data_IF_964156291515
#
_entry.id   IF_964156291515
#
_cell.length_a   1.000
_cell.length_b   1.000
_cell.length_c   1.000
_cell.angle_alpha   90.00
_cell.angle_beta   90.00
_cell.angle_gamma   90.00
#
_symmetry.space_group_name_H-M   'P 1'
#
loop_
_entity.id
_entity.type
_entity.pdbx_description
1 polymer ?
#
# COMPACT_ATOMS: atom_id res chain seq x y z
N UNK A 1 10.16 53.85 30.01
CA UNK A 1 10.60 53.77 28.56
C UNK A 1 12.11 52.56 28.90
N UNK A 2 11.91 51.94 29.38
CA UNK A 2 13.14 50.52 28.97
C UNK A 2 12.76 49.32 28.52
N UNK A 3 13.25 49.14 27.20
CA UNK A 3 13.20 48.29 26.44
C UNK A 3 13.39 46.37 26.87
N UNK A 4 12.31 45.51 27.37
CA UNK A 4 12.40 44.29 27.30
C UNK A 4 13.00 43.10 26.30
N UNK A 5 13.94 43.37 26.40
CA UNK A 5 14.54 42.27 24.98
C UNK A 5 14.62 40.85 25.32
N UNK A 6 13.23 40.14 24.67
CA UNK A 6 13.04 38.65 25.08
C UNK A 6 14.51 37.81 24.84
N UNK A 7 15.44 37.95 25.28
CA UNK A 7 16.62 36.76 25.02
C UNK A 7 16.01 35.56 25.28
N UNK A 8 15.80 34.82 23.94
CA UNK A 8 15.96 33.38 24.27
C UNK A 8 17.04 32.43 24.77
N UNK A 9 16.65 31.93 26.16
CA UNK A 9 18.12 31.30 27.30
C UNK A 9 18.60 30.15 26.26
N UNK A 10 19.81 30.12 25.29
CA UNK A 10 20.42 28.98 24.89
C UNK A 10 20.91 28.32 26.30
N UNK A 11 20.05 27.06 26.25
CA UNK A 11 20.73 26.00 27.61
C UNK A 11 22.07 25.54 27.20
N UNK A 12 22.94 25.86 28.13
CA UNK A 12 24.09 25.41 28.64
C UNK A 12 24.19 23.58 27.74
N UNK A 13 23.47 22.51 27.99
CA UNK A 13 23.67 21.61 27.54
C UNK A 13 23.62 21.29 25.86
N UNK A 14 22.70 22.17 25.29
CA UNK A 14 22.87 22.08 23.25
C UNK A 14 24.21 22.41 23.04
N UNK A 15 24.82 24.03 23.70
CA UNK A 15 25.90 24.10 22.73
C UNK A 15 27.28 23.45 22.64
N UNK A 16 27.39 22.18 24.07
CA UNK A 16 28.09 21.15 24.43
C UNK A 16 27.52 20.02 23.18
N UNK A 17 26.20 19.92 23.03
CA UNK A 17 26.54 18.40 21.57
C UNK A 17 26.31 19.22 20.47
N UNK A 18 26.43 20.10 20.00
CA UNK A 18 26.51 20.80 18.73
C UNK A 18 27.93 21.07 18.92
N UNK A 19 28.59 21.42 19.82
CA UNK A 19 29.91 21.78 19.51
C UNK A 19 30.60 19.70 19.43
N UNK A 20 30.27 19.07 19.90
CA UNK A 20 30.55 17.85 20.03
C UNK A 20 30.07 16.86 18.59
N UNK A 21 28.97 16.96 17.62
CA UNK A 21 28.41 17.12 16.46
C UNK A 21 29.76 17.97 15.75
N UNK A 22 30.15 19.30 15.98
CA UNK A 22 31.01 19.83 14.88
C UNK A 22 32.59 18.80 15.03
N UNK A 23 33.11 18.49 16.25
CA UNK A 23 34.45 18.34 16.23
C UNK A 23 34.15 16.54 15.50
N UNK A 24 33.53 15.56 15.83
CA UNK A 24 33.11 14.41 14.79
C UNK A 24 32.99 14.70 13.50
N UNK A 25 32.78 15.56 12.89
CA UNK A 25 32.62 15.80 11.66
C UNK A 25 33.40 15.94 10.83
N UNK A 26 34.40 17.11 11.72
CA UNK A 26 35.71 17.52 11.15
C UNK A 26 36.80 16.46 11.28
N UNK A 27 36.46 15.70 12.43
CA UNK A 27 37.18 14.29 12.73
C UNK A 27 37.19 13.51 10.90
N UNK A 28 35.39 13.31 10.77
CA UNK A 28 35.13 12.39 9.61
C UNK A 28 35.83 12.78 8.70
N UNK A 29 35.81 14.07 8.29
CA UNK A 29 35.93 14.73 6.89
C UNK A 29 37.61 14.75 6.98
N UNK A 30 38.58 14.91 7.63
CA UNK A 30 39.61 14.55 7.96
C UNK A 30 40.27 13.06 7.70
N UNK A 31 39.83 12.19 8.58
CA UNK A 31 39.63 10.64 8.48
C UNK A 31 39.17 10.07 7.03
N UNK A 32 38.32 10.62 6.42
CA UNK A 32 38.33 10.37 5.27
C UNK A 32 38.95 10.16 3.73
N UNK A 33 39.42 11.96 3.87
CA UNK A 33 40.37 12.28 3.39
C UNK A 33 42.27 11.19 3.41
N UNK A 34 41.94 11.09 4.89
CA UNK A 34 43.25 10.63 4.98
C UNK A 34 43.14 8.90 4.60
N UNK A 35 41.95 8.26 3.69
CA UNK A 35 41.52 7.17 3.35
C UNK A 35 41.33 6.26 4.75
N UNK A 36 40.81 6.47 5.88
CA UNK A 36 39.99 5.93 6.92
C UNK A 36 38.46 5.77 7.42
N UNK A 37 37.79 5.21 6.90
CA UNK A 37 35.75 5.52 7.44
C UNK A 37 35.86 5.10 9.14
N UNK A 38 36.55 4.94 9.31
CA UNK A 38 36.58 4.68 11.11
C UNK A 38 35.85 5.66 11.51
N UNK A 39 35.45 6.42 11.53
CA UNK A 39 34.95 7.84 12.46
C UNK A 39 33.40 8.06 11.84
N UNK A 40 32.62 7.53 10.85
CA UNK A 40 31.60 7.63 10.62
C UNK A 40 30.78 6.67 11.08
N UNK A 41 31.41 5.98 12.07
CA UNK A 41 30.40 5.04 13.07
C UNK A 41 30.73 5.82 14.27
N UNK A 42 31.49 6.43 14.63
CA UNK A 42 31.04 7.40 16.22
C UNK A 42 29.73 9.06 15.53
N UNK A 43 30.23 8.93 14.36
CA UNK A 43 29.03 9.76 14.00
C UNK A 43 27.38 8.94 14.12
N UNK A 44 27.70 8.29 13.74
CA UNK A 44 26.45 6.91 13.28
C UNK A 44 25.77 6.95 15.13
N UNK A 45 26.47 6.29 16.39
CA UNK A 45 26.51 6.13 17.02
C UNK A 45 26.09 7.27 18.15
N UNK A 46 26.39 8.81 17.22
CA UNK A 46 25.78 9.42 18.52
C UNK A 46 24.99 10.01 17.92
N UNK A 47 24.24 10.04 16.98
CA UNK A 47 23.25 10.55 16.16
C UNK A 47 21.92 9.43 16.88
N UNK A 48 22.36 8.28 16.77
CA UNK A 48 21.29 7.29 17.10
C UNK A 48 21.09 7.30 18.39
N UNK A 49 21.89 7.79 19.35
CA UNK A 49 21.95 8.06 21.12
C UNK A 49 20.96 9.74 21.31
N UNK A 50 21.09 10.90 20.17
CA UNK A 50 20.42 11.53 20.20
C UNK A 50 19.06 11.03 19.49
N UNK A 51 18.52 10.77 18.63
CA UNK A 51 17.15 10.37 18.71
C UNK A 51 16.69 9.41 19.26
N UNK A 52 17.14 8.42 19.29
CA UNK A 52 16.69 7.48 20.76
C UNK A 52 16.11 8.26 22.23
N UNK A 53 16.86 9.19 22.22
CA UNK A 53 16.64 9.88 24.04
C UNK A 53 15.46 10.65 23.70
N UNK A 54 15.27 11.00 22.49
CA UNK A 54 13.89 11.87 22.02
C UNK A 54 12.99 11.18 21.39
N UNK A 55 13.14 9.70 21.21
CA UNK A 55 12.31 9.27 20.89
C UNK A 55 11.13 8.10 22.60
N UNK A 56 12.54 7.90 23.10
CA UNK A 56 12.16 7.60 24.61
C UNK A 56 11.21 8.20 25.32
N UNK A 57 11.52 10.04 25.14
CA UNK A 57 10.65 11.00 26.02
C UNK A 57 10.18 11.91 24.93
N UNK A 58 8.92 11.92 24.42
CA UNK A 58 8.37 12.77 23.77
C UNK A 58 7.61 14.19 24.42
N UNK A 59 7.60 13.96 25.44
CA UNK A 59 7.49 15.01 26.29
C UNK A 59 8.73 15.87 26.35
N UNK A 60 9.68 15.38 26.61
CA UNK A 60 11.12 16.44 27.03
C UNK A 60 10.90 17.43 25.76
N UNK A 61 10.58 18.43 25.53
CA UNK A 61 10.80 19.61 24.88
C UNK A 61 12.45 19.72 24.18
N UNK A 62 13.42 19.74 25.93
CA UNK A 62 14.76 20.09 25.58
C UNK A 62 15.22 18.61 24.58
N UNK A 63 14.90 17.57 24.81
CA UNK A 63 15.49 16.53 24.16
C UNK A 63 14.98 17.07 22.09
N UNK A 64 13.64 16.97 22.16
CA UNK A 64 13.21 17.73 21.05
C UNK A 64 13.99 18.57 20.31
N UNK A 65 14.42 19.33 21.42
CA UNK A 65 14.83 20.73 20.65
C UNK A 65 16.20 20.92 20.27
N UNK A 66 16.96 19.99 21.09
CA UNK A 66 18.76 19.51 20.85
C UNK A 66 18.06 18.74 19.46
N UNK A 67 17.46 17.21 19.43
CA UNK A 67 17.64 16.89 18.35
C UNK A 67 17.41 17.52 16.78
N UNK A 68 16.57 18.18 16.89
CA UNK A 68 15.98 19.39 15.90
C UNK A 68 17.39 20.09 15.49
N UNK A 69 18.12 21.15 16.51
CA UNK A 69 19.64 21.33 16.30
C UNK A 69 20.57 20.39 16.10
N UNK A 70 20.63 19.34 16.75
CA UNK A 70 21.66 18.92 15.97
C UNK A 70 21.27 18.34 14.43
N UNK A 71 20.23 17.78 14.23
CA UNK A 71 19.74 17.59 12.75
C UNK A 71 19.87 18.38 11.74
N UNK A 72 20.03 20.08 11.83
CA UNK A 72 19.80 21.33 11.37
C UNK A 72 21.77 21.58 11.26
N UNK A 73 22.30 20.99 11.85
CA UNK A 73 24.13 21.66 12.14
C UNK A 73 24.39 20.28 11.22
N UNK A 74 23.89 19.33 10.91
CA UNK A 74 24.50 18.30 10.09
C UNK A 74 24.03 18.64 8.81
N UNK A 75 22.87 19.31 8.62
CA UNK A 75 22.39 19.87 7.88
C UNK A 75 22.76 20.83 6.82
N UNK A 76 23.58 22.07 7.56
CA UNK A 76 24.07 23.00 7.51
C UNK A 76 25.84 22.39 6.84
N UNK A 77 26.26 21.87 8.18
CA UNK A 77 28.00 20.66 7.34
C UNK A 77 27.55 20.40 5.96
N UNK A 78 26.51 19.32 5.51
CA UNK A 78 26.34 19.21 3.94
C UNK A 78 26.23 20.22 3.49
N UNK A 79 25.54 21.33 3.64
CA UNK A 79 25.79 22.72 2.66
C UNK A 79 26.65 22.70 2.60
N UNK A 80 27.80 23.02 3.26
CA UNK A 80 29.14 23.40 2.87
C UNK A 80 29.62 23.74 1.51
N UNK A 81 29.87 24.74 0.89
CA UNK A 81 30.93 24.64 -0.09
C UNK A 81 32.25 24.18 -0.65
N UNK A 82 32.54 23.70 0.95
CA UNK A 82 34.06 23.07 0.83
C UNK A 82 34.09 22.18 1.35
N UNK A 83 32.99 21.06 1.49
CA UNK A 83 32.64 19.73 1.59
C UNK A 83 33.11 18.72 0.16
N UNK A 84 34.38 18.23 0.62
CA UNK A 84 34.77 17.31 -0.87
C UNK A 84 34.01 15.92 -1.27
N UNK A 85 33.96 15.56 -2.42
CA UNK A 85 32.90 14.66 -3.21
C UNK A 85 32.86 13.22 -2.39
N UNK A 86 34.15 12.84 -1.56
CA UNK A 86 34.80 11.66 -1.17
C UNK A 86 33.95 11.73 0.63
N UNK A 87 34.25 13.05 0.83
CA UNK A 87 33.35 12.69 2.32
C UNK A 87 31.60 12.62 2.48
N UNK A 88 31.30 13.10 0.91
CA UNK A 88 29.73 12.90 0.45
C UNK A 88 29.44 11.42 0.44
N UNK A 89 30.30 11.45 -0.27
CA UNK A 89 30.26 9.60 -0.73
C UNK A 89 30.05 8.73 0.20
N UNK A 90 31.55 9.06 0.83
CA UNK A 90 31.49 7.84 2.14
C UNK A 90 29.94 8.12 3.57
N UNK A 91 29.66 9.25 3.43
CA UNK A 91 28.35 9.73 4.49
C UNK A 91 27.35 9.42 4.02
N UNK A 92 27.01 9.11 2.37
CA UNK A 92 26.09 8.79 1.60
C UNK A 92 25.47 7.27 2.55
N UNK A 93 26.45 6.49 2.71
CA UNK A 93 26.49 5.07 3.05
C UNK A 93 25.31 4.67 4.38
N UNK A 94 25.55 5.99 5.65
CA UNK A 94 24.67 5.75 6.34
C UNK A 94 23.60 6.86 7.08
N UNK A 95 23.91 8.07 6.11
CA UNK A 95 23.78 9.39 7.15
C UNK A 95 22.13 9.78 6.45
N UNK A 96 21.77 8.89 5.40
CA UNK A 96 20.44 8.91 5.16
C UNK A 96 19.12 8.11 5.52
N UNK A 97 20.06 6.84 6.09
CA UNK A 97 19.37 6.07 7.09
C UNK A 97 19.04 6.72 8.74
N UNK A 98 19.90 7.45 9.06
CA UNK A 98 19.77 7.67 10.25
C UNK A 98 19.31 9.12 10.01
N UNK A 99 19.82 9.79 9.71
CA UNK A 99 18.80 11.44 9.67
C UNK A 99 17.13 10.87 10.01
N UNK A 100 16.94 9.89 8.76
CA UNK A 100 15.33 9.46 8.87
C UNK A 100 14.35 9.31 10.06
N UNK A 101 15.89 9.30 11.74
CA UNK A 101 15.46 8.29 12.71
C UNK A 101 14.67 9.31 13.35
N UNK A 102 15.05 11.20 12.76
CA UNK A 102 14.77 12.26 13.48
C UNK A 102 13.58 12.48 12.74
N UNK A 103 13.00 11.81 11.75
CA UNK A 103 11.62 12.12 10.70
C UNK A 103 10.00 12.01 11.60
N UNK A 104 10.44 11.13 12.63
CA UNK A 104 9.05 10.94 13.43
C UNK A 104 8.87 12.17 14.93
N UNK A 105 10.16 12.61 14.95
CA UNK A 105 10.46 13.65 15.90
C UNK A 105 9.17 14.96 15.86
N UNK A 106 9.11 15.71 14.88
CA UNK A 106 8.70 16.52 14.64
C UNK A 106 8.16 16.87 13.19
N UNK A 107 7.47 17.47 12.73
CA UNK A 107 7.35 18.40 11.26
C UNK A 107 8.65 18.67 11.05
N UNK A 108 9.34 19.45 11.48
CA UNK A 108 10.38 20.10 10.95
C UNK A 108 11.80 18.99 10.97
N UNK A 109 11.83 18.04 11.87
CA UNK A 109 12.59 17.40 12.06
C UNK A 109 12.53 16.48 10.42
N UNK A 110 11.08 16.33 10.22
CA UNK A 110 11.17 15.41 8.50
C UNK A 110 11.23 16.36 7.70
N UNK A 111 11.06 17.67 7.69
CA UNK A 111 11.74 18.84 6.88
C UNK A 111 13.13 18.71 6.30
N UNK A 112 13.96 18.67 7.57
CA UNK A 112 15.57 18.79 7.48
C UNK A 112 15.68 17.25 7.18
N UNK A 113 15.17 16.28 7.28
CA UNK A 113 15.61 14.84 7.20
C UNK A 113 15.42 14.62 5.86
N UNK A 114 14.02 15.12 5.19
CA UNK A 114 14.20 15.17 4.16
C UNK A 114 15.15 15.84 3.25
N UNK A 115 14.82 17.16 3.89
CA UNK A 115 16.50 17.64 2.66
C UNK A 115 17.76 17.08 2.48
N UNK A 116 18.25 17.09 4.04
CA UNK A 116 19.42 15.75 3.63
C UNK A 116 19.55 14.68 2.84
N UNK A 117 18.35 14.18 2.38
CA UNK A 117 18.65 13.06 1.73
C UNK A 117 18.38 13.30 0.18
N UNK A 118 17.57 14.71 -0.18
CA UNK A 118 17.74 15.69 -1.29
C UNK A 118 19.01 16.10 -1.38
N UNK A 119 19.63 16.28 -0.32
CA UNK A 119 21.63 16.58 -0.92
C UNK A 119 22.11 15.80 -1.38
N UNK A 120 21.64 14.58 -0.51
CA UNK A 120 22.16 13.15 -1.59
C UNK A 120 22.58 12.51 -2.37
N UNK A 121 21.01 12.70 -2.74
CA UNK A 121 20.13 12.55 -4.32
C UNK A 121 20.76 13.21 -5.14
N UNK A 122 21.41 14.08 -4.96
CA UNK A 122 21.80 15.20 -6.20
C UNK A 122 23.25 15.04 -6.11
N UNK A 123 23.75 14.48 -4.90
CA UNK A 123 25.84 14.85 -5.51
C UNK A 123 25.60 12.94 -5.46
N UNK A 124 25.18 12.23 -4.91
CA UNK A 124 25.54 10.58 -4.98
C UNK A 124 25.02 10.02 -6.78
N UNK A 125 25.36 8.84 -6.99
CA UNK A 125 24.93 8.31 -8.05
C UNK A 125 23.28 7.41 -7.72
N UNK A 126 22.45 7.96 -8.45
CA UNK A 126 21.20 7.67 -8.56
C UNK A 126 21.31 6.15 -8.32
N UNK A 127 22.11 5.38 -8.27
CA UNK A 127 21.93 3.71 -8.22
C UNK A 127 22.51 3.31 -7.08
N UNK A 128 23.49 4.05 -6.38
CA UNK A 128 23.50 3.64 -5.09
C UNK A 128 22.86 4.09 -4.00
N UNK A 129 22.08 5.51 -4.58
CA UNK A 129 20.95 6.01 -3.54
C UNK A 129 19.93 5.17 -3.49
N UNK A 130 19.64 4.05 -4.47
CA UNK A 130 18.82 3.40 -4.68
C UNK A 130 18.75 2.46 -4.07
N UNK A 131 19.74 1.85 -3.78
CA UNK A 131 20.69 0.89 -2.76
C UNK A 131 20.28 1.04 -1.57
N UNK A 132 20.85 2.20 -1.08
CA UNK A 132 21.01 2.57 0.39
C UNK A 132 20.14 2.82 0.67
N UNK A 133 18.80 3.43 0.10
CA UNK A 133 17.55 3.41 0.50
C UNK A 133 17.03 2.36 0.97
N UNK A 134 17.11 1.51 -0.27
CA UNK A 134 15.96 -0.03 -0.46
C UNK A 134 16.69 -0.86 0.99
N UNK A 135 17.54 -0.69 1.47
CA UNK A 135 18.73 -0.94 2.42
C UNK A 135 18.49 -0.62 3.53
N UNK A 136 17.91 0.31 3.59
CA UNK A 136 17.71 1.52 4.83
C UNK A 136 16.50 1.06 5.18
N UNK A 137 15.86 0.81 4.33
CA UNK A 137 13.85 -0.02 4.67
C UNK A 137 14.13 -1.44 5.13
N UNK A 138 14.83 -2.12 4.76
CA UNK A 138 14.91 -3.92 4.84
C UNK A 138 16.00 -3.67 5.86
N UNK A 139 16.40 -3.04 7.20
CA UNK A 139 16.93 -2.81 8.15
C UNK A 139 15.85 -3.64 9.21
N UNK A 140 16.12 -4.95 9.18
CA UNK A 140 14.91 -5.42 10.15
C UNK A 140 15.28 -5.34 11.98
N UNK A 141 15.97 -4.79 12.41
CA UNK A 141 16.79 -4.09 13.55
C UNK A 141 15.97 -3.03 14.24
N UNK A 142 14.63 -2.59 14.44
CA UNK A 142 13.78 -2.11 15.73
C UNK A 142 12.55 -2.07 15.14
N UNK A 143 11.79 -2.23 16.49
CA UNK A 143 10.45 -1.84 17.02
C UNK A 143 9.77 -0.56 17.19
N UNK A 144 10.75 0.34 15.82
CA UNK A 144 9.92 1.80 16.10
C UNK A 144 9.78 1.96 14.30
N UNK A 145 8.65 0.83 13.91
CA UNK A 145 8.19 1.78 12.61
C UNK A 145 7.53 3.36 13.11
N UNK A 146 8.51 4.20 13.19
CA UNK A 146 8.01 5.78 13.19
C UNK A 146 7.41 6.28 11.67
N UNK A 147 6.27 6.17 11.47
CA UNK A 147 5.64 6.55 9.83
C UNK A 147 6.37 7.69 9.72
N UNK A 148 6.79 8.39 10.14
CA UNK A 148 7.87 8.97 9.60
C UNK A 148 9.66 9.18 8.83
N UNK A 149 10.21 7.53 9.89
CA UNK A 149 10.99 7.41 9.00
C UNK A 149 10.80 7.09 8.02
N UNK A 150 9.67 5.86 7.54
CA UNK A 150 9.29 5.49 6.48
C UNK A 150 9.11 6.39 5.70
N UNK A 151 8.16 7.28 5.90
CA UNK A 151 8.26 8.29 4.95
C UNK A 151 8.61 8.61 4.28
N UNK A 152 10.08 8.99 5.10
CA UNK A 152 10.76 10.16 4.72
C UNK A 152 11.69 9.02 3.76
N UNK A 153 12.17 8.02 4.07
CA UNK A 153 12.81 6.93 2.74
C UNK A 153 12.32 6.88 1.73
N UNK A 154 10.50 6.16 1.54
CA UNK A 154 9.44 6.62 1.06
C UNK A 154 9.76 7.79 -0.51
N UNK A 155 10.10 9.10 0.28
CA UNK A 155 9.90 10.38 -0.30
C UNK A 155 11.35 10.33 -1.11
N UNK A 156 12.31 9.91 -0.41
CA UNK A 156 13.49 9.46 -0.97
C UNK A 156 13.58 8.85 -2.28
N UNK A 157 13.13 7.48 -1.85
CA UNK A 157 13.01 6.60 -3.24
C UNK A 157 12.29 7.31 -4.53
N UNK A 158 11.23 7.92 -3.91
CA UNK A 158 10.53 8.70 -5.47
C UNK A 158 11.16 9.57 -6.04
N UNK A 159 12.01 10.17 -5.43
CA UNK A 159 13.02 11.15 -6.38
C UNK A 159 14.21 10.39 -6.96
N UNK A 160 14.78 9.30 -6.51
CA UNK A 160 15.90 8.26 -6.88
C UNK A 160 15.06 8.02 -8.10
N UNK A 161 13.93 7.35 -8.02
CA UNK A 161 13.52 6.75 -9.42
C UNK A 161 13.24 7.65 -10.60
N UNK A 162 12.70 9.10 -10.40
CA UNK A 162 12.79 9.71 -11.27
C UNK A 162 14.35 10.22 -12.00
N UNK A 163 15.49 10.08 -11.07
CA UNK A 163 17.08 10.22 -11.40
C UNK A 163 17.51 8.93 -11.99
N UNK A 164 16.82 8.15 -11.76
CA UNK A 164 17.50 7.08 -12.58
C UNK A 164 17.98 7.23 -13.85
N UNK A 165 19.30 6.22 -14.46
CA UNK A 165 19.47 7.04 -15.97
C UNK A 165 19.42 5.47 -16.74
N UNK A 166 19.34 4.29 -16.39
CA UNK A 166 19.67 3.20 -17.10
C UNK A 166 19.00 2.08 -16.28
N UNK A 167 18.60 1.25 -16.88
CA UNK A 167 17.59 0.31 -16.14
C UNK A 167 16.96 0.55 -15.68
N UNK A 168 16.00 1.21 -15.49
CA UNK A 168 14.76 1.97 -14.99
C UNK A 168 13.97 0.80 -14.39
N UNK A 169 13.75 0.08 -15.02
CA UNK A 169 12.24 -1.40 -15.14
C UNK A 169 13.07 -2.37 -13.50
N UNK A 170 14.55 -2.91 -14.36
CA UNK A 170 15.16 -3.50 -13.18
C UNK A 170 15.44 -3.34 -12.03
N UNK A 171 15.29 -1.74 -11.97
CA UNK A 171 16.00 -1.78 -10.51
C UNK A 171 14.59 -0.63 -10.10
N UNK A 172 13.07 -0.48 -10.63
CA UNK A 172 11.82 -0.36 -10.16
C UNK A 172 11.86 -2.21 -9.63
N UNK A 173 11.98 -2.46 -10.05
CA UNK A 173 11.18 -4.60 -9.89
C UNK A 173 11.69 -4.94 -8.92
N UNK A 174 13.19 -4.52 -8.20
CA UNK A 174 13.57 -4.95 -7.51
C UNK A 174 13.64 -4.16 -5.81
N UNK A 175 13.17 -2.83 -5.87
CA UNK A 175 12.98 -1.93 -5.07
C UNK A 175 11.56 -1.83 -4.30
N UNK A 176 10.62 -2.21 -5.50
CA UNK A 176 8.77 -2.64 -4.74
C UNK A 176 8.69 -3.46 -4.26
N UNK A 177 8.94 -4.76 -4.54
CA UNK A 177 9.27 -6.01 -2.83
C UNK A 177 9.27 -5.64 -2.21
N UNK A 178 10.30 -4.57 -1.38
CA UNK A 178 11.11 -4.13 -0.60
C UNK A 178 10.16 -2.84 -0.03
N UNK A 179 9.64 -2.05 -0.69
CA UNK A 179 8.71 -0.93 -0.32
C UNK A 179 7.38 -1.62 0.07
N UNK A 180 7.03 -2.46 -0.85
CA UNK A 180 5.33 -2.70 -0.56
C UNK A 180 5.60 -4.18 0.95
N UNK A 181 6.62 -4.78 0.99
CA UNK A 181 6.36 -5.37 2.09
C UNK A 181 6.74 -4.48 3.55
N UNK A 182 7.40 -3.20 3.52
CA UNK A 182 7.60 -2.37 4.89
C UNK A 182 6.34 -1.29 4.54
N UNK A 183 5.72 -1.10 3.77
CA UNK A 183 4.30 -1.25 3.69
C UNK A 183 3.20 -1.80 4.28
N UNK A 184 3.60 -2.89 4.40
CA UNK A 184 2.40 -4.20 4.44
C UNK A 184 2.80 -4.50 6.05
N UNK A 185 3.89 -4.02 6.68
CA UNK A 185 4.37 -4.32 7.67
C UNK A 185 4.11 -3.20 8.89
N UNK A 186 4.13 -1.71 8.12
CA UNK A 186 3.42 -0.74 9.00
C UNK A 186 1.71 -0.69 8.98
N UNK A 187 1.13 -0.89 7.82
CA UNK A 187 -0.16 -1.32 8.08
C UNK A 187 -0.68 -2.09 9.29
N UNK A 188 0.58 -3.54 9.73
CA UNK A 188 -0.17 -4.32 10.53
C UNK A 188 0.53 -4.09 12.16
N UNK A 189 1.00 -3.03 12.17
CA UNK A 189 2.00 -2.71 13.43
C UNK A 189 0.78 -1.19 14.08
N UNK A 190 0.14 -1.04 13.15
CA UNK A 190 -1.16 0.66 12.80
C UNK A 190 -1.66 0.41 14.08
N UNK A 191 -2.44 1.19 15.26
CA UNK A 191 -3.52 0.91 16.52
C UNK A 191 -4.39 1.85 15.70
N UNK A 192 -5.50 1.50 16.32
CA UNK A 192 -6.85 2.20 15.74
C UNK A 192 -7.25 3.59 15.88
N UNK A 193 -5.98 4.09 16.28
CA UNK A 193 -6.36 6.14 16.83
C UNK A 193 -5.41 6.88 15.93
N UNK A 194 -4.04 6.89 15.41
CA UNK A 194 -2.67 7.39 14.32
C UNK A 194 -3.46 8.20 13.57
N UNK A 195 -3.65 9.55 13.20
CA UNK A 195 -3.74 10.39 12.13
C UNK A 195 -2.35 10.17 11.20
N UNK A 196 -0.95 10.05 11.82
CA UNK A 196 0.36 9.47 10.94
C UNK A 196 -0.03 8.75 10.05
N UNK A 197 -0.94 7.63 9.61
CA UNK A 197 -0.99 7.04 8.47
C UNK A 197 -1.14 7.08 7.15
N UNK A 198 -1.78 8.50 7.35
CA UNK A 198 -2.30 8.98 6.12
C UNK A 198 -1.13 9.94 5.19
N UNK A 199 0.23 10.18 6.17
CA UNK A 199 0.97 10.49 5.36
C UNK A 199 2.08 9.35 4.17
N UNK A 200 2.33 8.30 5.44
CA UNK A 200 3.39 7.25 4.81
C UNK A 200 2.44 6.64 3.46
N UNK A 201 1.16 6.67 2.95
CA UNK A 201 0.36 6.70 2.11
C UNK A 201 0.23 7.82 1.28
N UNK A 202 0.28 8.96 1.44
CA UNK A 202 0.49 9.80 0.68
C UNK A 202 2.18 9.91 -0.43
N UNK A 203 3.32 9.03 0.65
CA UNK A 203 4.24 9.13 0.01
C UNK A 203 4.57 7.91 -0.79
N UNK A 204 3.83 6.58 -0.57
CA UNK A 204 3.41 5.81 -1.60
C UNK A 204 2.51 6.45 -2.71
N UNK A 205 1.80 7.13 -3.07
CA UNK A 205 1.12 7.63 -4.17
C UNK A 205 2.43 8.23 -4.86
N UNK A 206 3.49 8.64 -4.15
CA UNK A 206 4.10 9.78 -4.72
C UNK A 206 5.27 8.77 -5.45
N UNK A 207 5.65 7.29 -5.01
CA UNK A 207 5.87 6.61 -5.27
C UNK A 207 5.51 6.08 -7.27
N UNK A 208 3.94 5.97 -6.69
CA UNK A 208 3.06 5.71 -8.32
C UNK A 208 3.65 6.65 -9.08
N UNK A 209 3.29 8.25 -8.51
CA UNK A 209 3.49 9.69 -9.28
C UNK A 209 5.24 8.96 -10.37
N UNK A 210 5.95 8.98 -9.26
CA UNK A 210 7.13 8.39 -10.19
C UNK A 210 7.83 7.72 -11.11
N UNK A 211 7.09 6.44 -10.97
CA UNK A 211 6.92 5.36 -11.38
C UNK A 211 6.02 5.61 -13.45
N UNK A 212 5.02 6.37 -12.61
CA UNK A 212 4.37 7.27 -13.94
C UNK A 212 5.24 8.07 -14.81
N UNK A 213 5.84 9.13 -14.32
CA UNK A 213 6.61 9.73 -14.73
C UNK A 213 7.62 9.24 -15.17
N UNK A 214 8.88 8.35 -14.93
CA UNK A 214 9.79 7.10 -15.93
C UNK A 214 9.14 6.75 -16.87
N UNK A 215 7.67 6.01 -16.45
CA UNK A 215 6.73 5.31 -17.66
C UNK A 215 6.77 6.49 -18.82
N UNK A 216 6.49 7.65 -18.77
CA UNK A 216 5.82 8.46 -19.86
C UNK A 216 7.28 8.55 -20.64
N UNK A 217 8.42 7.99 -20.27
CA UNK A 217 9.43 8.64 -20.94
C UNK A 217 10.03 7.45 -22.06
N UNK A 218 9.11 6.05 -22.38
CA UNK A 218 9.42 5.37 -22.56
C UNK A 218 7.78 4.84 -24.10
N UNK A 219 8.19 4.06 -24.68
CA UNK A 219 7.33 3.67 -25.76
C UNK A 219 7.76 1.90 -26.35
N UNK A 220 6.27 1.49 -26.35
CA UNK A 220 6.12 0.22 -27.32
C UNK A 220 6.17 -0.51 -25.57
N UNK A 221 6.69 -2.05 -25.80
CA UNK A 221 7.15 -3.31 -24.64
C UNK A 221 7.21 -2.78 -23.29
N UNK A 222 8.64 -1.71 -23.47
CA UNK A 222 9.07 -1.31 -22.42
C UNK A 222 8.27 -0.26 -21.16
N UNK A 223 7.34 -0.06 -22.40
CA UNK A 223 6.12 1.13 -21.84
C UNK A 223 5.20 0.02 -20.89
N UNK A 224 4.71 -1.31 -22.00
CA UNK A 224 3.31 -2.26 -21.51
C UNK A 224 4.51 -2.60 -19.73
N UNK A 225 5.06 -3.20 -19.48
CA UNK A 225 5.86 -3.46 -18.55
C UNK A 225 5.46 -2.54 -17.29
N UNK A 226 6.13 -1.19 -17.66
CA UNK A 226 5.98 -0.39 -17.20
C UNK A 226 4.50 0.52 -16.51
N UNK A 227 3.28 -0.36 -17.93
CA UNK A 227 2.06 0.47 -17.05
C UNK A 227 1.35 -0.85 -16.36
N UNK A 228 2.13 -2.42 -16.29
CA UNK A 228 1.79 -3.42 -16.05
C UNK A 228 2.24 -3.24 -14.13
N UNK A 229 3.44 -2.68 -14.20
CA UNK A 229 4.34 -2.73 -12.65
C UNK A 229 3.52 -1.87 -11.91
N UNK A 230 3.05 -0.71 -12.76
CA UNK A 230 2.34 0.36 -11.59
C UNK A 230 0.91 0.09 -11.65
N UNK A 231 0.29 -0.54 -12.00
CA UNK A 231 -0.86 -0.84 -12.11
C UNK A 231 -1.33 -1.87 -10.96
N UNK A 232 -0.10 -2.89 -11.13
CA UNK A 232 0.02 -3.77 -9.71
C UNK A 232 0.90 -3.43 -8.43
N UNK A 233 1.01 -1.99 -8.61
CA UNK A 233 1.50 -1.60 -7.04
C UNK A 233 0.46 -0.84 -7.12
N UNK A 234 -0.19 -0.15 -7.85
CA UNK A 234 -1.67 1.47 -7.07
C UNK A 234 -2.58 0.09 -7.15
N UNK A 235 -2.95 -1.16 -7.64
CA UNK A 235 -3.38 -2.10 -6.77
C UNK A 235 -3.25 -2.48 -5.48
N UNK A 236 -2.02 -2.73 -5.16
CA UNK A 236 -1.65 -3.33 -4.10
C UNK A 236 -1.82 -2.19 -2.52
N UNK A 237 -1.16 -0.91 -3.08
CA UNK A 237 -1.40 -0.09 -2.30
C UNK A 237 -2.75 -0.02 -2.17
N UNK A 238 -3.82 0.67 -3.15
CA UNK A 238 -5.21 0.86 -2.74
C UNK A 238 -5.95 -0.55 -1.91
N UNK A 239 -5.33 -1.32 -1.32
CA UNK A 239 -5.80 -2.82 -1.21
C UNK A 239 -5.52 -2.40 0.69
N UNK A 240 -3.89 -1.92 0.64
CA UNK A 240 -3.46 -1.28 2.19
C UNK A 240 -4.44 -0.24 2.67
N UNK A 241 -4.76 0.64 1.59
CA UNK A 241 -5.27 1.99 2.59
C UNK A 241 -6.83 1.29 2.44
N UNK A 242 -7.37 0.93 2.08
CA UNK A 242 -8.62 0.33 2.71
C UNK A 242 -8.75 -0.56 3.62
N UNK A 243 -7.54 -1.28 4.15
CA UNK A 243 -7.68 -1.80 5.25
C UNK A 243 -7.06 -1.24 6.38
N UNK A 244 -6.30 -0.09 6.27
CA UNK A 244 -6.14 0.75 7.21
C UNK A 244 -7.07 1.85 7.51
N UNK A 245 -8.24 1.87 6.67
CA UNK A 245 -9.23 2.96 6.72
C UNK A 245 -9.66 2.82 8.29
N UNK A 246 -9.58 3.02 9.36
CA UNK A 246 -9.99 2.63 11.03
C UNK A 246 -11.32 1.94 10.89
N UNK A 247 -11.83 3.25 11.66
CA UNK A 247 -13.36 3.21 11.70
C UNK A 247 -14.01 3.74 10.74
N UNK A 248 -13.63 5.03 9.87
CA UNK A 248 -14.06 5.81 8.90
C UNK A 248 -13.61 5.60 7.49
N UNK A 249 -14.20 4.96 6.60
CA UNK A 249 -14.25 4.68 5.32
C UNK A 249 -13.86 6.51 4.28
N UNK A 250 -14.52 7.37 5.53
CA UNK A 250 -13.96 8.41 4.42
C UNK A 250 -13.24 9.11 4.59
N UNK A 251 -12.29 8.91 5.47
CA UNK A 251 -10.70 9.74 5.33
C UNK A 251 -9.75 8.82 4.37
N UNK A 252 -9.93 7.39 3.63
CA UNK A 252 -9.19 7.11 3.25
C UNK A 252 -9.76 7.67 1.06
N UNK A 253 -11.06 8.61 0.93
CA UNK A 253 -11.48 9.26 0.03
C UNK A 253 -10.23 9.61 -0.67
N UNK A 254 -10.09 10.49 -0.15
CA UNK A 254 -8.84 11.56 -1.24
C UNK A 254 -7.76 10.56 -1.57
N UNK A 255 -7.28 9.62 -0.91
CA UNK A 255 -5.91 8.75 -1.30
C UNK A 255 -6.18 8.07 -2.30
N UNK A 256 -7.46 7.09 -2.14
CA UNK A 256 -8.36 6.36 -3.13
C UNK A 256 -8.65 6.71 -4.45
N UNK A 257 -9.35 7.99 -4.32
CA UNK A 257 -9.45 9.11 -5.63
C UNK A 257 -8.06 9.12 -6.59
N UNK A 258 -6.95 9.79 -5.14
CA UNK A 258 -5.51 9.61 -6.15
C UNK A 258 -5.27 8.36 -6.90
N UNK A 259 -4.91 7.24 -6.34
CA UNK A 259 -4.84 5.59 -6.61
C UNK A 259 -5.74 5.97 -7.76
N UNK A 260 -7.19 6.53 -7.85
CA UNK A 260 -8.50 5.51 -8.72
C UNK A 260 -8.02 6.63 -10.28
N UNK A 261 -6.95 7.64 -10.24
CA UNK A 261 -6.40 8.50 -11.21
C UNK A 261 -5.31 7.65 -12.40
N UNK A 262 -4.52 6.83 -11.59
CA UNK A 262 -3.84 5.56 -12.36
C UNK A 262 -4.01 4.77 -13.10
N UNK A 263 -5.66 4.33 -13.13
CA UNK A 263 -6.22 2.77 -13.40
C UNK A 263 -6.27 3.43 -14.77
N UNK A 264 -6.98 4.47 -15.44
CA UNK A 264 -6.55 4.18 -16.89
C UNK A 264 -5.77 4.41 -17.74
N UNK A 265 -4.20 5.19 -16.80
CA UNK A 265 -3.32 5.08 -17.11
C UNK A 265 -1.94 3.95 -17.79
N UNK A 266 -2.85 2.92 -16.44
CA UNK A 266 -2.31 1.68 -16.41
C UNK A 266 -3.20 0.76 -17.41
N UNK A 267 -3.91 1.52 -18.47
CA UNK A 267 -5.27 -0.24 -19.30
C UNK A 267 -5.95 -0.62 -18.12
N UNK A 268 -6.44 -0.31 -17.30
CA UNK A 268 -7.14 -0.81 -15.77
C UNK A 268 -8.71 -0.21 -15.99
N UNK A 269 -9.72 -1.06 -16.40
CA UNK A 269 -11.05 -1.05 -16.29
C UNK A 269 -11.95 -1.41 -15.21
N UNK A 270 -12.30 -1.14 -15.03
CA UNK A 270 -13.46 -1.55 -13.77
C UNK A 270 -14.03 -2.96 -14.07
N UNK A 271 -14.77 -3.10 -15.38
CA UNK A 271 -15.17 -4.22 -16.09
C UNK A 271 -14.15 -5.18 -15.88
N UNK A 272 -12.28 -4.81 -16.79
CA UNK A 272 -11.62 -6.18 -16.00
C UNK A 272 -10.71 -6.15 -14.91
N UNK A 273 -11.27 -4.78 -13.78
CA UNK A 273 -10.61 -4.98 -12.58
C UNK A 273 -11.80 -5.80 -11.80
N UNK A 274 -13.20 -6.39 -12.04
CA UNK A 274 -13.75 -6.94 -11.36
C UNK A 274 -14.40 -8.48 -11.91
N UNK A 275 -13.83 -8.32 -13.09
CA UNK A 275 -13.64 -9.94 -13.38
C UNK A 275 -11.83 -10.67 -13.45
N UNK A 276 -11.30 -9.85 -12.98
CA UNK A 276 -9.80 -10.10 -12.59
C UNK A 276 -8.64 -10.15 -14.01
N UNK A 277 -9.73 -9.99 -15.41
CA UNK A 277 -8.96 -10.29 -16.73
C UNK A 277 -7.84 -9.14 -16.68
N UNK A 278 -7.69 -7.36 -16.34
CA UNK A 278 -6.73 -6.84 -16.27
C UNK A 278 -6.04 -7.26 -15.20
N UNK A 279 -6.16 -7.86 -14.27
CA UNK A 279 -4.56 -8.25 -12.85
C UNK A 279 -4.32 -9.33 -13.61
N UNK A 280 -4.65 -10.26 -14.07
CA UNK A 280 -4.12 -12.05 -15.11
C UNK A 280 -3.29 -11.06 -16.01
N UNK A 281 -3.64 -9.92 -16.77
CA UNK A 281 -2.63 -10.12 -17.94
C UNK A 281 -1.80 -9.16 -17.50
N UNK A 282 -2.09 -8.14 -16.65
CA UNK A 282 -0.45 -7.49 -16.11
C UNK A 282 0.32 -8.54 -15.21
N UNK A 283 -0.39 -9.10 -14.67
CA UNK A 283 0.63 -10.43 -13.62
C UNK A 283 1.52 -10.77 -14.61
N UNK A 284 1.06 -11.32 -16.15
CA UNK A 284 1.34 -12.35 -16.96
C UNK A 284 2.20 -11.85 -17.76
N UNK A 285 2.42 -10.29 -18.16
CA UNK A 285 3.32 -9.11 -18.66
C UNK A 285 5.02 -9.06 -17.85
N UNK A 286 4.40 -9.50 -16.31
CA UNK A 286 5.52 -9.18 -15.18
C UNK A 286 6.20 -10.66 -15.40
N UNK A 287 5.48 -11.66 -14.68
CA UNK A 287 5.66 -13.04 -14.52
C UNK A 287 6.54 -13.55 -15.52
N UNK A 288 6.45 -13.38 -16.78
CA UNK A 288 7.33 -14.23 -18.10
C UNK A 288 8.65 -13.97 -17.51
N UNK A 289 9.41 -13.19 -16.63
CA UNK A 289 11.09 -13.19 -16.49
C UNK A 289 11.16 -12.83 -14.98
N UNK A 290 10.15 -13.94 -14.04
CA UNK A 290 10.45 -13.85 -12.69
C UNK A 290 10.78 -15.09 -12.05
N UNK A 291 11.57 -15.31 -10.86
CA UNK A 291 11.63 -16.26 -10.13
C UNK A 291 10.19 -15.81 -8.76
N UNK A 292 9.73 -16.79 -7.91
CA UNK A 292 8.59 -17.00 -7.25
C UNK A 292 8.49 -15.87 -6.26
N UNK A 293 9.07 -15.52 -5.68
CA UNK A 293 9.40 -14.33 -4.82
C UNK A 293 8.93 -13.28 -4.96
N UNK A 294 8.53 -12.54 -6.37
CA UNK A 294 8.15 -11.09 -6.41
C UNK A 294 6.79 -11.04 -6.46
N UNK A 295 6.15 -12.37 -6.76
CA UNK A 295 4.36 -12.50 -6.76
C UNK A 295 3.86 -12.44 -4.43
N UNK A 296 4.99 -12.92 -3.95
CA UNK A 296 4.76 -12.25 -2.25
C UNK A 296 4.15 -11.26 -1.99
N UNK A 297 5.40 -10.23 -2.91
CA UNK A 297 4.64 -9.12 -2.55
C UNK A 297 3.83 -7.90 -3.02
N UNK A 298 2.82 -9.15 -3.67
CA UNK A 298 1.95 -8.65 -4.68
C UNK A 298 -0.19 -9.57 -4.28
N UNK A 299 0.22 -9.84 -2.97
CA UNK A 299 -0.74 -10.90 -2.22
C UNK A 299 -1.69 -10.19 -2.25
N UNK A 300 -1.93 -8.70 -2.27
CA UNK A 300 -2.91 -8.19 -2.11
C UNK A 300 -4.00 -7.22 -3.28
N UNK A 301 -3.31 -7.69 -4.47
CA UNK A 301 -3.75 -7.37 -5.48
C UNK A 301 -4.94 -7.45 -5.82
N UNK A 302 -5.50 -8.38 -5.93
CA UNK A 302 -6.73 -9.07 -6.31
C UNK A 302 -7.89 -8.45 -5.01
N UNK A 303 -7.75 -8.00 -3.81
CA UNK A 303 -8.16 -7.65 -3.04
C UNK A 303 -8.42 -5.89 -4.15
N UNK A 304 -7.38 -5.43 -4.04
CA UNK A 304 -6.93 -3.83 -4.47
C UNK A 304 -8.06 -3.60 -5.87
N UNK A 305 -8.23 -4.78 -7.02
CA UNK A 305 -8.86 -4.78 -7.88
C UNK A 305 -10.10 -4.79 -7.39
N UNK A 306 -11.08 -5.55 -6.85
CA UNK A 306 -12.09 -5.48 -6.02
C UNK A 306 -12.71 -4.18 -5.62
N UNK A 307 -11.25 -4.00 -4.40
CA UNK A 307 -11.27 -2.69 -3.98
C UNK A 307 -11.66 -1.60 -4.76
N UNK A 308 -11.31 -1.33 -5.84
CA UNK A 308 -11.29 -0.51 -6.68
C UNK A 308 -12.54 0.04 -7.14
N UNK A 309 -13.11 -0.80 -8.01
CA UNK A 309 -14.74 -1.43 -8.01
C UNK A 309 -15.72 -1.30 -7.19
N UNK A 310 -15.37 -1.30 -5.64
CA UNK A 310 -16.32 -0.98 -4.70
C UNK A 310 -16.38 0.25 -4.51
N UNK A 311 -14.79 0.98 -4.13
CA UNK A 311 -15.14 2.69 -4.40
C UNK A 311 -15.16 3.56 -5.40
N UNK A 312 -15.46 2.87 -6.12
CA UNK A 312 -15.95 3.78 -7.54
C UNK A 312 -17.46 3.83 -7.59
N UNK A 313 -18.59 2.51 -6.94
CA UNK A 313 -19.64 2.32 -6.68
C UNK A 313 -19.90 3.00 -5.37
N UNK A 314 -19.64 3.35 -4.80
CA UNK A 314 -20.12 4.09 -3.55
C UNK A 314 -20.14 5.95 -3.60
N UNK A 315 -18.90 6.10 -4.10
CA UNK A 315 -18.69 7.10 -4.45
C UNK A 315 -18.50 7.53 -6.42
N UNK A 316 -19.00 8.64 -6.67
CA UNK A 316 -19.24 8.87 -8.20
C UNK A 316 -17.58 9.55 -8.72
N UNK A 317 -16.85 10.42 -7.82
CA UNK A 317 -15.49 10.93 -8.16
C UNK A 317 -14.79 10.37 -7.53
N UNK A 318 -14.43 9.27 -7.09
CA UNK A 318 -13.92 7.83 -7.56
C UNK A 318 -14.15 7.52 -9.07
N UNK A 319 -15.09 6.99 -9.01
CA UNK A 319 -15.51 6.46 -10.18
C UNK A 319 -14.94 7.47 -11.51
N UNK A 320 -15.33 8.56 -11.72
CA UNK A 320 -14.88 9.49 -12.43
C UNK A 320 -13.69 9.49 -12.46
N UNK A 321 -12.80 9.51 -11.23
CA UNK A 321 -11.36 8.97 -11.21
C UNK A 321 -10.71 8.44 -12.58
N UNK A 322 -11.31 7.42 -12.23
CA UNK A 322 -10.64 5.65 -12.73
C UNK A 322 -11.43 6.18 -14.27
N UNK A 323 -11.73 7.27 -14.70
CA UNK A 323 -12.53 7.10 -16.02
C UNK A 323 -13.86 5.87 -16.13
N UNK A 324 -14.13 5.27 -15.07
CA UNK A 324 -15.09 4.19 -14.85
C UNK A 324 -16.82 4.39 -14.85
N UNK A 325 -17.33 3.36 -15.80
CA UNK A 325 -18.85 4.22 -15.83
C UNK A 325 -18.94 2.82 -14.86
N UNK A 326 -19.41 2.93 -14.13
CA UNK A 326 -20.26 2.19 -12.95
C UNK A 326 -21.81 1.44 -13.89
N UNK A 327 -22.35 2.33 -14.63
CA UNK A 327 -23.96 2.18 -14.96
C UNK A 327 -23.47 1.19 -16.23
N UNK A 328 -22.62 1.10 -17.35
CA UNK A 328 -21.86 0.04 -17.93
C UNK A 328 -21.80 -1.34 -17.40
N UNK A 329 -20.59 -1.04 -16.60
CA UNK A 329 -20.44 -1.99 -15.76
C UNK A 329 -20.99 -3.06 -15.26
N UNK A 330 -22.19 -2.42 -14.60
CA UNK A 330 -23.65 -3.11 -14.20
C UNK A 330 -24.48 -3.57 -15.12
N UNK A 331 -24.70 -3.11 -16.23
CA UNK A 331 -25.35 -3.27 -17.21
C UNK A 331 -24.80 -4.88 -18.17
N UNK A 332 -23.54 -4.71 -18.27
CA UNK A 332 -22.39 -5.76 -18.97
C UNK A 332 -22.70 -6.92 -17.84
N UNK A 333 -22.52 -6.82 -16.84
CA UNK A 333 -22.71 -7.77 -15.52
C UNK A 333 -23.78 -8.30 -15.51
N UNK A 334 -25.43 -7.95 -15.84
CA UNK A 334 -26.12 -8.09 -16.04
C UNK A 334 -26.96 -9.20 -17.22
N UNK A 335 -26.21 -8.54 -17.88
CA UNK A 335 -26.27 -9.98 -19.27
C UNK A 335 -25.56 -10.56 -19.44
N UNK A 336 -24.10 -10.47 -19.30
CA UNK A 336 -23.24 -11.59 -19.50
C UNK A 336 -23.21 -12.28 -18.09
N UNK A 337 -23.00 -13.85 -18.41
CA UNK A 337 -23.36 -14.48 -16.80
C UNK A 337 -22.36 -15.22 -16.59
N UNK A 338 -21.28 -14.95 -18.05
CA UNK A 338 -19.50 -15.19 -17.30
C UNK A 338 -18.93 -14.31 -16.84
N UNK A 339 -18.89 -13.68 -16.94
CA UNK A 339 -18.69 -11.73 -16.30
C UNK A 339 -19.24 -11.84 -15.15
N UNK A 340 -20.36 -12.01 -14.86
CA UNK A 340 -20.87 -11.97 -13.41
C UNK A 340 -20.14 -13.19 -12.72
N UNK A 341 -19.68 -14.78 -13.39
CA UNK A 341 -19.51 -15.43 -12.62
C UNK A 341 -17.87 -15.48 -11.91
N UNK A 342 -16.82 -14.41 -12.74
CA UNK A 342 -15.90 -14.17 -12.57
C UNK A 342 -15.78 -12.93 -11.67
N UNK A 343 -16.45 -12.06 -11.82
CA UNK A 343 -17.29 -10.76 -10.66
C UNK A 343 -17.35 -11.11 -9.32
N UNK A 344 -17.79 -12.30 -9.26
CA UNK A 344 -18.73 -13.08 -8.07
C UNK A 344 -17.24 -13.79 -7.17
N UNK A 345 -16.21 -13.99 -8.47
CA UNK A 345 -15.40 -14.91 -7.96
C UNK A 345 -14.01 -13.88 -7.25
N UNK A 346 -14.05 -12.18 -7.77
CA UNK A 346 -13.02 -11.82 -7.54
C UNK A 346 -13.67 -10.96 -6.30
N UNK A 347 -14.84 -11.12 -6.04
CA UNK A 347 -15.38 -10.57 -4.52
C UNK A 347 -15.35 -11.06 -3.52
N UNK A 348 -15.18 -12.48 -3.64
CA UNK A 348 -14.26 -13.57 -2.25
C UNK A 348 -13.36 -12.69 -1.61
N UNK A 349 -12.18 -11.62 -2.47
CA UNK A 349 -11.15 -11.17 -1.79
C UNK A 349 -11.96 -10.28 -0.66
N UNK A 350 -12.53 -9.84 -1.20
CA UNK A 350 -12.91 -8.57 0.11
C UNK A 350 -14.01 -9.59 1.01
N UNK A 351 -14.60 -10.16 0.79
CA UNK A 351 -15.85 -11.00 1.40
C UNK A 351 -15.03 -11.67 2.92
N UNK A 352 -13.87 -12.53 2.43
CA UNK A 352 -12.96 -13.68 3.01
C UNK A 352 -11.58 -12.96 3.91
N UNK A 353 -11.44 -11.47 3.29
CA UNK A 353 -10.36 -11.29 4.06
C UNK A 353 -10.88 -10.48 5.41
N UNK A 354 -9.97 -10.93 6.85
CA UNK A 354 -9.95 -10.25 7.56
C UNK A 354 -9.79 -8.83 8.34
N UNK A 355 -9.02 -8.18 7.34
CA UNK A 355 -8.50 -6.79 7.69
C UNK A 355 -9.22 -6.51 6.66
N UNK A 356 -10.33 -6.37 6.17
CA UNK A 356 -11.28 -5.07 5.23
C UNK A 356 -12.73 -5.17 5.94
N UNK A 357 -13.00 -3.83 6.74
CA UNK A 357 -13.45 -3.54 7.43
C UNK A 357 -15.30 -3.62 6.70
N UNK A 358 -15.74 -3.70 7.93
CA UNK A 358 -17.40 -3.90 7.33
C UNK A 358 -18.22 -3.42 6.76
N UNK A 359 -18.07 -2.07 6.84
CA UNK A 359 -18.36 -1.12 5.70
C UNK A 359 -18.14 -1.45 3.91
N UNK A 360 -17.15 -1.37 3.74
CA UNK A 360 -16.74 -2.24 2.34
C UNK A 360 -17.40 -3.70 2.07
N UNK A 361 -17.21 -4.03 3.09
CA UNK A 361 -17.72 -5.60 2.64
C UNK A 361 -19.80 -5.70 2.90
N UNK A 362 -20.49 -4.20 3.23
CA UNK A 362 -21.96 -4.41 3.07
C UNK A 362 -21.59 -3.63 1.43
N UNK A 363 -21.06 -3.19 0.97
CA UNK A 363 -21.32 -2.87 -0.17
C UNK A 363 -20.77 -3.33 -1.51
N UNK A 364 -20.10 -4.06 -1.08
CA UNK A 364 -19.43 -5.59 -1.93
C UNK A 364 -20.79 -6.49 -1.64
N UNK A 365 -21.45 -6.40 -0.89
CA UNK A 365 -22.67 -7.54 -0.57
C UNK A 365 -23.67 -6.42 -1.61
N UNK A 366 -23.96 -5.30 -1.28
CA UNK A 366 -24.73 -4.61 -1.91
C UNK A 366 -24.49 -4.65 -3.65
N UNK A 367 -23.47 -4.64 -4.33
CA UNK A 367 -23.12 -4.42 -5.41
C UNK A 367 -22.90 -6.20 -5.64
N UNK A 368 -22.96 -7.04 -5.16
CA UNK A 368 -23.63 -8.43 -5.46
C UNK A 368 -25.23 -8.78 -6.07
N UNK A 369 -26.13 -8.13 -4.94
CA UNK A 369 -27.06 -8.28 -5.39
C UNK A 369 -27.47 -7.39 -6.09
N UNK A 370 -26.67 -6.17 -6.73
CA UNK A 370 -27.07 -5.04 -8.13
C UNK A 370 -26.75 -5.89 -9.27
N UNK A 371 -25.86 -6.66 -8.82
CA UNK A 371 -25.12 -7.46 -10.84
C UNK A 371 -26.53 -8.79 -10.70
N UNK A 372 -26.59 -9.27 -9.91
CA UNK A 372 -27.57 -10.68 -9.78
C UNK A 372 -28.70 -10.37 -10.01
N UNK A 373 -29.06 -9.44 -10.13
CA UNK A 373 -30.61 -9.09 -10.46
C UNK A 373 -31.38 -8.93 -12.13
N UNK A 374 -30.06 -9.24 -12.66
CA UNK A 374 -30.51 -8.93 -14.26
C UNK A 374 -31.57 -10.26 -14.57
N UNK A 375 -32.62 -9.91 -15.38
CA UNK A 375 -33.38 -10.48 -16.37
C UNK A 375 -32.92 -11.60 -17.26
N UNK A 376 -31.82 -11.83 -17.58
CA UNK A 376 -30.92 -11.99 -18.81
C UNK A 376 -31.22 -14.03 -18.67
N UNK A 377 -31.77 -13.83 -19.88
CA UNK A 377 -32.01 -15.64 -20.35
C UNK A 377 -30.83 -16.62 -20.17
N UNK A 378 -31.18 -17.65 -18.83
CA UNK A 378 -30.40 -18.18 -18.78
C UNK A 378 -29.85 -18.78 -20.02
N UNK A 379 -29.02 -18.95 -19.96
CA UNK A 379 -28.22 -19.94 -21.28
C UNK A 379 -27.99 -20.91 -20.69
N UNK A 380 -28.61 -21.85 -20.55
CA UNK A 380 -28.62 -22.98 -19.59
C UNK A 380 -27.93 -24.32 -20.09
N UNK A 381 -27.54 -23.86 -21.76
CA UNK A 381 -26.95 -25.07 -21.85
C UNK A 381 -25.33 -24.73 -23.08
N UNK A 382 -25.12 -23.62 -23.18
CA UNK A 382 -23.51 -23.24 -24.06
C UNK A 382 -22.55 -22.84 -23.27
N UNK A 383 -22.71 -22.53 -21.80
CA UNK A 383 -21.19 -22.33 -21.30
C UNK A 383 -21.00 -23.05 -19.94
N UNK A 384 -19.86 -23.65 -20.24
CA UNK A 384 -19.03 -24.92 -19.10
C UNK A 384 -18.74 -23.46 -17.99
N UNK A 385 -19.16 -24.14 -16.66
CA UNK A 385 -19.28 -23.28 -15.60
C UNK A 385 -18.19 -24.40 -14.73
N UNK A 386 -17.31 -25.37 -15.39
CA UNK A 386 -16.39 -26.10 -14.54
C UNK A 386 -15.43 -25.16 -14.21
N UNK A 387 -15.09 -24.32 -14.98
CA UNK A 387 -13.39 -23.73 -14.66
C UNK A 387 -13.76 -22.45 -13.45
N UNK A 388 -14.51 -21.94 -13.34
CA UNK A 388 -15.75 -21.04 -12.44
C UNK A 388 -15.80 -21.80 -11.49
N UNK A 389 -16.12 -23.24 -11.01
CA UNK A 389 -16.77 -23.69 -10.03
C UNK A 389 -15.81 -23.53 -8.68
N UNK A 390 -14.57 -23.47 -8.48
CA UNK A 390 -13.64 -23.73 -7.12
C UNK A 390 -14.02 -21.78 -7.17
N UNK A 391 -13.81 -20.85 -7.60
CA UNK A 391 -13.89 -19.82 -7.54
C UNK A 391 -15.20 -19.21 -6.91
N UNK A 392 -16.16 -19.80 -7.27
CA UNK A 392 -17.63 -19.61 -6.96
C UNK A 392 -17.95 -20.28 -6.15
N UNK A 393 -17.54 -21.66 -6.10
CA UNK A 393 -17.41 -22.15 -3.87
C UNK A 393 -16.86 -21.24 -3.31
N UNK A 394 -15.54 -21.00 -3.09
CA UNK A 394 -14.60 -19.72 -2.38
C UNK A 394 -15.86 -18.46 -2.30
N UNK A 395 -16.33 -18.54 -3.31
CA UNK A 395 -17.05 -16.71 -3.25
C UNK A 395 -17.97 -17.29 -2.33
N UNK A 396 -19.02 -18.49 -2.49
CA UNK A 396 -19.92 -18.82 -1.68
C UNK A 396 -19.93 -18.82 0.07
N UNK A 397 -18.75 -19.66 0.31
CA UNK A 397 -18.12 -19.74 1.58
C UNK A 397 -17.64 -18.40 2.31
N UNK A 398 -17.25 -17.52 1.25
CA UNK A 398 -16.84 -16.20 1.78
C UNK A 398 -18.47 -15.17 2.34
N UNK A 399 -19.49 -15.35 1.50
CA UNK A 399 -20.50 -14.76 1.86
C UNK A 399 -20.96 -15.20 2.90
N UNK A 400 -20.93 -16.55 3.52
CA UNK A 400 -20.99 -17.10 4.26
C UNK A 400 -20.69 -17.07 5.73
N UNK A 401 -19.38 -16.48 5.76
CA UNK A 401 -18.38 -15.94 6.87
C UNK A 401 -19.49 -14.80 7.08
N UNK A 402 -19.55 -14.31 5.74
CA UNK A 402 -20.18 -12.62 6.40
C UNK A 402 -21.50 -12.65 6.96
N UNK A 403 -22.53 -13.76 6.31
CA UNK A 403 -23.68 -14.05 7.37
C UNK A 403 -23.24 -14.69 8.86
N UNK A 404 -22.29 -14.97 9.31
CA UNK A 404 -22.17 -15.62 10.70
C UNK A 404 -21.49 -14.62 11.17
N UNK A 405 -20.84 -14.26 10.66
CA UNK A 405 -20.04 -13.31 11.76
C UNK A 405 -20.18 -11.53 11.47
N UNK A 406 -21.05 -10.98 10.44
CA UNK A 406 -21.28 -9.51 10.57
C UNK A 406 -21.96 -9.38 11.52
N UNK A 407 -21.43 -7.87 12.09
CA UNK A 407 -22.22 -7.57 13.42
C UNK A 407 -23.58 -6.74 13.50
N UNK A 408 -23.96 -6.84 12.12
CA UNK A 408 -24.99 -6.11 11.91
C UNK A 408 -25.96 -6.97 11.15
N UNK A 409 -27.23 -6.84 11.36
CA UNK A 409 -28.20 -8.06 11.55
C UNK A 409 -28.84 -7.68 9.88
N UNK A 410 -28.56 -6.67 9.56
CA UNK A 410 -29.18 -6.23 7.83
C UNK A 410 -28.30 -6.87 7.60
N UNK A 411 -27.25 -6.39 7.29
CA UNK A 411 -25.76 -6.74 6.31
C UNK A 411 -26.03 -9.03 6.18
N UNK A 412 -26.03 -9.39 7.63
CA UNK A 412 -26.64 -10.88 7.54
C UNK A 412 -27.41 -11.37 6.81
N UNK A 413 -28.41 -10.15 6.72
CA UNK A 413 -29.67 -10.70 5.13
C UNK A 413 -29.74 -10.57 4.24
N UNK A 414 -28.83 -9.56 3.86
CA UNK A 414 -28.59 -9.04 2.70
C UNK A 414 -27.56 -10.02 1.79
N UNK A 415 -26.45 -10.22 3.03
CA UNK A 415 -25.56 -11.65 2.58
C UNK A 415 -25.95 -12.85 2.32
N UNK A 416 -27.55 -13.30 3.18
CA UNK A 416 -28.05 -14.65 2.54
C UNK A 416 -28.63 -14.42 1.32
N UNK A 417 -29.19 -13.15 0.97
CA UNK A 417 -29.99 -12.85 -0.29
C UNK A 417 -29.19 -13.04 -1.27
N UNK A 418 -27.84 -12.76 -1.06
CA UNK A 418 -26.71 -12.36 -2.12
C UNK A 418 -26.46 -14.28 -2.37
N UNK A 419 -26.13 -14.75 -1.37
CA UNK A 419 -26.03 -16.28 -1.83
C UNK A 419 -27.09 -17.00 -2.23
N UNK A 420 -28.09 -16.84 -2.37
CA UNK A 420 -29.60 -17.64 -2.71
C UNK A 420 -29.19 -17.24 -4.22
N UNK A 421 -28.80 -15.50 -4.55
CA UNK A 421 -29.45 -15.61 -5.90
C UNK A 421 -27.80 -15.71 -6.73
N UNK A 422 -26.50 -16.03 -5.72
CA UNK A 422 -25.69 -16.53 -6.51
C UNK A 422 -25.62 -18.27 -7.11
N UNK A 423 -26.13 -18.69 -6.17
CA UNK A 423 -26.53 -20.09 -6.37
C UNK A 423 -27.63 -20.51 -7.45
N UNK A 424 -28.73 -19.64 -7.41
CA UNK A 424 -29.58 -19.20 -8.51
C UNK A 424 -29.05 -19.28 -9.72
N UNK A 425 -27.76 -18.18 -9.63
CA UNK A 425 -27.10 -18.06 -11.25
C UNK A 425 -26.37 -19.00 -11.91
N UNK A 426 -26.04 -20.06 -10.97
CA UNK A 426 -25.39 -21.13 -11.21
C UNK A 426 -26.30 -22.52 -11.90
N UNK A 427 -25.88 -23.15 -12.68
CA UNK A 427 -26.11 -24.69 -13.47
C UNK A 427 -26.37 -25.33 -11.89
N UNK A 428 -27.58 -26.05 -12.52
CA UNK A 428 -28.02 -26.92 -11.72
C UNK A 428 -27.39 -28.43 -11.18
N UNK A 429 -26.44 -28.63 -12.04
CA UNK A 429 -25.23 -29.86 -11.75
C UNK A 429 -23.97 -29.13 -10.35
N UNK A 430 -23.63 -27.95 -11.25
CA UNK A 430 -22.62 -27.63 -10.16
C UNK A 430 -23.04 -26.85 -9.35
N UNK A 431 -24.41 -26.33 -9.00
CA UNK A 431 -25.13 -25.71 -7.51
C UNK A 431 -25.10 -27.21 -6.20
N UNK A 432 -25.32 -28.07 -6.75
CA UNK A 432 -25.47 -28.96 -5.84
C UNK A 432 -23.85 -29.42 -4.59
N UNK A 433 -22.71 -29.14 -6.32
CA UNK A 433 -21.25 -29.53 -5.84
C UNK A 433 -20.85 -28.39 -4.85
N UNK A 434 -21.71 -27.28 -5.35
CA UNK A 434 -21.21 -25.77 -4.42
C UNK A 434 -21.87 -26.26 -2.93
N UNK A 435 -23.05 -26.52 -2.94
CA UNK A 435 -23.85 -26.88 -1.87
C UNK A 435 -22.88 -28.03 -0.97
N UNK A 436 -22.45 -29.06 -1.39
CA UNK A 436 -22.00 -30.56 -1.05
C UNK A 436 -20.65 -29.72 -0.12
N UNK A 437 -19.85 -29.05 -0.79
CA UNK A 437 -18.61 -28.34 -0.37
C UNK A 437 -18.85 -27.35 0.69
N UNK A 438 -19.78 -26.48 0.83
CA UNK A 438 -20.34 -25.55 1.82
C UNK A 438 -20.45 -26.77 2.87
N UNK A 439 -21.29 -27.93 3.04
CA UNK A 439 -21.89 -28.03 4.00
C UNK A 439 -20.70 -29.18 4.73
N UNK A 440 -19.73 -30.06 3.41
CA UNK A 440 -18.64 -30.41 4.60
C UNK A 440 -17.13 -29.69 4.99
N UNK A 441 -17.43 -28.00 4.71
CA UNK A 441 -16.57 -27.53 5.13
C UNK A 441 -17.28 -26.37 6.15
N UNK A 442 -17.94 -26.94 6.68
CA UNK A 442 -19.39 -25.85 8.16
C UNK A 442 -18.80 -26.72 8.83
N UNK A 443 -17.97 -25.88 10.63
CA UNK A 443 -18.15 -26.37 11.84
C UNK A 443 -18.98 -25.91 12.31
N UNK A 444 -19.82 -25.31 11.86
CA UNK A 444 -21.25 -24.93 12.92
C UNK A 444 -22.59 -25.15 12.51
N UNK A 445 -22.83 -25.40 13.24
CA UNK A 445 -24.43 -26.47 13.44
C UNK A 445 -25.12 -25.02 13.36
N UNK A 446 -25.22 -23.62 13.06
CA UNK A 446 -26.05 -23.19 12.66
C UNK A 446 -25.69 -22.76 11.08
N UNK A 447 -24.83 -23.10 10.63
CA UNK A 447 -24.66 -23.08 9.57
C UNK A 447 -25.16 -24.27 8.35
N UNK A 448 -24.66 -25.14 8.84
CA UNK A 448 -25.25 -26.93 8.40
C UNK A 448 -26.70 -26.27 8.14
N UNK A 449 -27.78 -26.05 9.22
CA UNK A 449 -29.11 -25.66 9.16
C UNK A 449 -29.36 -25.04 8.18
N UNK A 450 -28.68 -23.58 7.85
CA UNK A 450 -29.25 -22.84 6.86
C UNK A 450 -28.79 -23.30 5.14
N UNK A 451 -27.96 -23.90 5.51
CA UNK A 451 -27.30 -24.38 4.26
C UNK A 451 -28.29 -26.04 3.70
N UNK A 452 -28.45 -26.85 4.65
CA UNK A 452 -30.00 -27.30 4.98
C UNK A 452 -30.94 -27.05 4.14
N UNK A 453 -31.28 -25.53 4.53
CA UNK A 453 -32.40 -25.03 4.21
C UNK A 453 -32.62 -24.34 3.25
N UNK A 454 -31.03 -24.15 2.79
CA UNK A 454 -31.13 -23.95 0.93
C UNK A 454 -30.96 -24.53 0.34
N UNK A 455 -30.56 -25.29 0.19
CA UNK A 455 -30.77 -27.41 -0.13
C UNK A 455 -31.97 -27.39 -0.33
N UNK A 456 -32.65 -27.53 0.81
CA UNK A 456 -34.35 -27.66 0.88
C UNK A 456 -35.13 -27.19 -0.44
N UNK A 457 -35.02 -25.76 -0.32
CA UNK A 457 -35.49 -24.83 -1.24
C UNK A 457 -34.91 -24.79 -2.26
N UNK A 458 -33.78 -25.32 -2.21
CA UNK A 458 -33.04 -25.45 -4.33
C UNK A 458 -34.13 -26.29 -4.81
N UNK A 459 -34.03 -27.51 -3.98
CA UNK A 459 -34.31 -29.24 -4.97
C UNK A 459 -35.87 -28.66 -4.65
N UNK A 460 -36.50 -27.74 -4.32
CA UNK A 460 -37.65 -27.89 -4.33
C UNK A 460 -38.48 -26.58 -5.58
N UNK A 461 -37.42 -26.06 -5.98
CA UNK A 461 -37.33 -24.97 -7.34
C UNK A 461 -36.92 -25.77 -8.75
N UNK A 462 -36.52 -26.90 -8.35
CA UNK A 462 -36.09 -27.53 -9.93
C UNK A 462 -36.88 -28.25 -10.13
N UNK A 463 -37.24 -28.70 -11.40
CA UNK A 463 -38.39 -29.67 -11.55
C UNK A 463 -37.55 -30.73 -11.77
#
# INVERSE_FOLDING_TARGET
MSAETTQLRESPSIHRLVLRLQEILCSCSKSIEGGDGSSVSELVDFLETVSGSALENPEDEVAQNNALEILSEIQTFLLSATLDQEVIDALSFELPKVASKFAGLSSRCLEIADGIIDHFIAKCSPRDMLSILCGALSATDRPIYSSGYVASILRGLSKVFISLQRRHFEQMKVAIPIILNVLKAACSELGDEDTEDLNLFHRAIGIADSIRAVCAKFEGRINEKFHALLGLYVLQVMALVSFSAGHKVSNCLPLVSQLSNFLPYCDLSYLGLITGSDVDAATNIIIEEVEDDFMSCLSYVKHGASLSVIWGYIYDDVAQAAGGDMSFVRGELQSNQTNRWQAVGMLKHILASTDVLWELKKHAINFLLCITNGNGTRNDGLTDCSIFLPSLCAASQAITKVIIYAPNTELRKNAYEALKRVLADTPTSERFDILTALLTTSDSSSMILLEVSCTWKVCRECP
#
